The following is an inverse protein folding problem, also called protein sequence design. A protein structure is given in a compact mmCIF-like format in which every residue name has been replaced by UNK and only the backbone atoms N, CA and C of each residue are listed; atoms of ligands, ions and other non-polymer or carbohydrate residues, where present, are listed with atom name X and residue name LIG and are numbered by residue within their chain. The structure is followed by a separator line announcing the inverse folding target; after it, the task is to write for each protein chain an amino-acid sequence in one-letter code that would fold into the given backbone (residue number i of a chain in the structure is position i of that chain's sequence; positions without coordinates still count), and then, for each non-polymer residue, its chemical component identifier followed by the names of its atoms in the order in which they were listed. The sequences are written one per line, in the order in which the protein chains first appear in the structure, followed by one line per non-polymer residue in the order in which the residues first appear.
data_IF_758312856872
#
_entry.id   IF_758312856872
#
_cell.length_a   1.000
_cell.length_b   1.000
_cell.length_c   1.000
_cell.angle_alpha   90.00
_cell.angle_beta   90.00
_cell.angle_gamma   90.00
#
_symmetry.space_group_name_H-M   'P 1'
#
loop_
_entity.id
_entity.type
_entity.pdbx_description
1 polymer ?
#
# COMPACT_ATOMS: atom_id res chain seq x y z
N UNK A 1 11.89 24.70 6.59
CA UNK A 1 12.47 23.81 7.10
C UNK A 1 11.36 22.77 7.28
N UNK A 2 11.95 21.78 6.19
CA UNK A 2 10.66 20.70 6.60
C UNK A 2 10.85 19.66 8.12
N UNK A 3 9.82 19.51 9.01
CA UNK A 3 10.22 19.08 9.73
C UNK A 3 9.75 17.37 9.70
N UNK A 4 10.64 16.53 9.08
CA UNK A 4 10.91 15.19 8.90
C UNK A 4 10.81 14.57 10.57
N UNK A 5 9.17 14.79 10.79
CA UNK A 5 8.93 13.47 11.89
C UNK A 5 9.25 11.91 12.21
N UNK A 6 9.88 11.72 11.32
CA UNK A 6 10.55 10.69 11.20
C UNK A 6 9.22 9.18 11.05
N UNK A 7 8.24 9.67 10.72
CA UNK A 7 6.58 8.52 10.39
C UNK A 7 7.22 7.70 9.07
N UNK A 8 7.24 8.48 8.40
CA UNK A 8 7.72 7.58 6.97
C UNK A 8 8.79 6.38 7.16
N UNK A 9 9.38 7.49 8.19
CA UNK A 9 11.39 6.22 8.41
C UNK A 9 10.65 5.18 9.16
N UNK A 10 9.65 5.18 9.99
CA UNK A 10 9.03 4.07 10.73
C UNK A 10 8.68 3.20 10.06
N UNK A 11 7.85 3.68 9.32
CA UNK A 11 6.73 2.94 8.36
C UNK A 11 7.78 1.84 7.28
N UNK A 12 8.89 2.73 6.79
CA UNK A 12 10.00 2.39 5.97
C UNK A 12 10.68 0.90 6.40
N UNK A 13 11.17 1.41 8.04
CA UNK A 13 11.47 0.29 9.49
C UNK A 13 10.93 -0.96 8.93
N UNK A 14 9.49 -0.67 8.88
CA UNK A 14 8.63 -1.71 9.20
C UNK A 14 8.51 -2.90 8.00
N UNK A 15 8.67 -2.08 6.74
CA UNK A 15 8.97 -2.90 5.51
C UNK A 15 9.96 -3.65 5.03
N UNK A 16 11.12 -3.06 5.95
CA UNK A 16 12.38 -3.20 6.09
C UNK A 16 13.34 -2.28 4.88
N UNK A 17 12.68 -1.48 4.51
CA UNK A 17 13.44 -0.02 2.89
C UNK A 17 14.77 0.51 3.63
N UNK A 18 14.30 0.44 4.97
CA UNK A 18 14.87 1.50 5.89
C UNK A 18 15.74 0.58 7.10
N UNK A 19 17.02 0.84 7.43
CA UNK A 19 17.75 0.05 8.79
C UNK A 19 17.21 0.89 9.74
N UNK A 20 17.14 0.16 10.94
CA UNK A 20 17.31 1.16 11.90
C UNK A 20 18.68 0.54 13.10
N UNK A 21 19.02 1.27 14.35
CA UNK A 21 20.12 1.14 14.70
C UNK A 21 20.16 0.43 16.23
N UNK A 22 18.96 0.88 17.06
CA UNK A 22 18.73 0.21 18.43
C UNK A 22 17.06 -0.45 18.25
N UNK A 23 17.00 -1.18 19.08
CA UNK A 23 15.69 -1.84 19.46
C UNK A 23 15.17 -2.51 18.88
N UNK A 24 13.92 -3.62 18.87
CA UNK A 24 13.13 -4.76 18.07
C UNK A 24 12.12 -4.05 17.33
N UNK A 25 11.61 -4.82 16.53
CA UNK A 25 10.45 -4.65 16.04
C UNK A 25 10.54 -6.23 15.51
N UNK A 26 8.61 -6.73 15.53
CA UNK A 26 8.57 -7.69 15.07
C UNK A 26 7.34 -7.33 14.29
N UNK A 27 6.90 -7.99 13.51
CA UNK A 27 6.03 -7.31 11.97
C UNK A 27 5.21 -9.28 12.57
N UNK A 28 3.93 -9.24 12.72
CA UNK A 28 3.02 -10.40 12.79
C UNK A 28 3.76 -11.66 13.44
N UNK A 29 4.14 -11.37 14.68
CA UNK A 29 4.86 -12.26 15.32
C UNK A 29 6.11 -12.70 15.22
N UNK A 30 6.54 -12.37 13.99
CA UNK A 30 8.36 -12.23 13.29
C UNK A 30 9.20 -11.46 13.72
N UNK A 31 10.11 -11.60 14.09
CA UNK A 31 11.45 -10.57 14.18
C UNK A 31 12.04 -10.09 13.24
N UNK A 32 12.14 -8.95 13.10
CA UNK A 32 12.55 -7.80 11.77
C UNK A 32 14.03 -8.61 12.02
N UNK A 33 14.78 -8.91 10.84
CA UNK A 33 16.48 -9.09 10.88
C UNK A 33 16.77 -8.45 9.33
N UNK A 34 17.14 -7.62 10.36
CA UNK A 34 18.42 -6.85 9.01
C UNK A 34 19.28 -7.55 8.42
N UNK A 35 19.48 -7.25 7.59
CA UNK A 35 20.99 -8.07 6.71
C UNK A 35 20.37 -9.80 5.76
N UNK A 36 19.29 -9.94 6.60
CA UNK A 36 18.74 -11.48 6.23
C UNK A 36 18.05 -11.07 4.37
N UNK A 37 18.65 -11.57 3.79
CA UNK A 37 17.79 -11.39 2.53
C UNK A 37 16.05 -11.79 1.87
N UNK A 38 16.42 -13.32 2.68
CA UNK A 38 15.37 -14.59 2.60
C UNK A 38 14.27 -13.66 3.66
N UNK A 39 14.56 -13.31 4.55
CA UNK A 39 13.42 -13.11 5.88
C UNK A 39 12.90 -11.85 5.17
N UNK A 40 13.95 -10.92 4.88
CA UNK A 40 13.39 -9.65 3.97
C UNK A 40 11.97 -9.59 3.07
N UNK A 41 12.29 -10.70 1.83
CA UNK A 41 11.68 -11.32 0.98
C UNK A 41 9.91 -12.01 1.57
N UNK A 42 10.36 -13.04 2.82
CA UNK A 42 9.35 -13.19 3.41
C UNK A 42 8.15 -12.24 4.02
N UNK A 43 9.10 -11.45 4.97
CA UNK A 43 8.07 -10.44 5.40
C UNK A 43 7.53 -9.32 3.94
N UNK A 44 8.26 -9.13 2.97
CA UNK A 44 7.51 -8.19 1.97
C UNK A 44 6.26 -8.74 1.52
N UNK A 45 6.05 -10.03 1.49
CA UNK A 45 5.46 -10.73 0.81
C UNK A 45 3.79 -10.55 2.18
N UNK A 46 3.95 -10.12 3.49
CA UNK A 46 2.92 -10.40 4.16
C UNK A 46 2.65 -8.97 4.87
N UNK A 47 3.50 -7.89 4.45
CA UNK A 47 3.44 -6.48 4.62
C UNK A 47 3.76 -5.64 3.04
N UNK A 48 2.02 -5.60 3.00
CA UNK A 48 1.70 -4.13 1.58
C UNK A 48 2.32 -3.22 2.08
N UNK A 49 2.81 -1.95 1.16
CA UNK A 49 3.18 -1.06 1.39
C UNK A 49 2.54 -0.03 0.04
N UNK A 50 1.46 1.10 0.37
CA UNK A 50 1.19 1.84 -0.68
C UNK A 50 2.09 3.18 0.28
N UNK A 51 2.74 3.83 -1.02
CA UNK A 51 3.38 5.04 -1.27
C UNK A 51 2.78 6.51 -1.30
N UNK A 52 3.25 7.22 -1.12
CA UNK A 52 2.73 9.22 -1.54
C UNK A 52 2.56 9.12 -2.86
N UNK A 53 3.93 8.62 -3.41
CA UNK A 53 3.78 8.69 -5.08
C UNK A 53 3.63 7.15 -5.15
N UNK A 54 2.22 7.09 -6.60
CA UNK A 54 1.65 6.21 -7.09
C UNK A 54 2.64 4.73 -7.70
N UNK A 55 3.88 5.07 -7.92
CA UNK A 55 4.94 4.08 -8.15
C UNK A 55 4.36 2.89 -8.98
N UNK A 56 3.18 3.37 -9.63
CA UNK A 56 3.11 2.52 -11.11
C UNK A 56 4.33 2.13 -12.24
N UNK A 57 4.08 1.13 -12.79
CA UNK A 57 5.35 1.04 -13.91
C UNK A 57 4.48 1.20 -14.80
N UNK A 58 5.43 2.69 -15.91
CA UNK A 58 4.47 3.31 -16.80
C UNK A 58 4.28 2.48 -18.42
N UNK A 59 5.55 1.30 -18.11
CA UNK A 59 5.34 0.67 -18.99
C UNK A 59 4.69 -0.93 -18.87
N UNK A 60 3.66 -0.89 -18.08
CA UNK A 60 2.92 -2.00 -18.04
C UNK A 60 1.26 -1.63 -17.89
N UNK A 61 0.16 -2.21 -18.52
CA UNK A 61 -1.22 -1.45 -18.02
C UNK A 61 -1.76 -1.78 -16.81
N UNK A 62 -2.76 -1.18 -16.49
CA UNK A 62 -3.06 -1.41 -15.03
C UNK A 62 -3.37 -2.60 -14.68
N UNK A 63 -3.68 -3.57 -15.46
CA UNK A 63 -3.72 -5.43 -14.81
C UNK A 63 -2.45 -5.60 -14.88
N UNK A 64 -1.45 -5.34 -15.69
CA UNK A 64 -0.19 -6.02 -15.48
C UNK A 64 0.56 -5.84 -14.49
N UNK A 65 0.22 -4.14 -13.70
CA UNK A 65 1.11 -3.26 -12.90
C UNK A 65 0.31 -4.48 -11.44
N UNK A 66 -0.74 -4.25 -11.65
CA UNK A 66 -1.41 -5.59 -10.84
C UNK A 66 -1.14 -7.36 -10.38
N UNK A 67 -0.98 -7.64 -11.59
CA UNK A 67 -0.11 -9.17 -11.79
C UNK A 67 1.10 -9.16 -11.58
N UNK A 68 1.85 -8.19 -11.51
CA UNK A 68 3.40 -8.56 -11.47
C UNK A 68 3.94 -9.60 -10.28
N UNK A 69 3.37 -8.52 -9.41
CA UNK A 69 4.04 -9.62 -8.04
C UNK A 69 3.88 -10.72 -7.67
N UNK A 70 1.94 -10.94 -7.74
CA UNK A 70 1.84 -12.72 -7.72
C UNK A 70 2.00 -13.15 -8.57
N UNK A 71 2.30 -12.87 -10.05
CA UNK A 71 3.20 -13.89 -10.89
C UNK A 71 4.35 -14.14 -10.63
N UNK A 72 5.22 -13.14 -10.53
CA UNK A 72 6.90 -13.11 -10.17
C UNK A 72 7.27 -13.76 -8.92
N UNK A 73 6.79 -13.42 -7.84
CA UNK A 73 6.87 -14.00 -6.79
C UNK A 73 6.10 -15.51 -6.10
N UNK A 74 4.36 -15.12 -6.27
CA UNK A 74 4.10 -16.51 -5.70
C UNK A 74 3.81 -17.51 -6.62
N UNK A 75 4.34 -17.08 -8.03
CA UNK A 75 4.37 -18.11 -9.06
C UNK A 75 3.28 -18.72 -9.56
N UNK A 76 2.19 -17.68 -9.45
CA UNK A 76 0.57 -17.32 -9.94
C UNK A 76 0.72 -18.22 -11.67
N UNK A 77 -0.46 -18.56 -11.56
CA UNK A 77 -0.98 -18.81 -12.73
C UNK A 77 -1.19 -17.86 -13.76
N UNK A 78 -1.13 -17.13 -14.88
CA UNK A 78 -1.20 -16.00 -15.87
C UNK A 78 -3.06 -15.51 -15.76
N UNK A 79 -3.56 -16.69 -16.08
CA UNK A 79 -4.87 -16.53 -15.49
C UNK A 79 -5.60 -16.53 -14.49
N UNK A 80 -4.89 -17.06 -14.00
CA UNK A 80 -5.76 -17.23 -12.14
C UNK A 80 -4.95 -15.34 -11.77
N UNK A 81 -4.04 -14.76 -11.94
CA UNK A 81 -3.62 -13.37 -12.04
C UNK A 81 -4.57 -12.88 -12.27
N UNK A 82 -4.93 -12.57 -13.51
CA UNK A 82 -5.79 -11.63 -14.12
C UNK A 82 -7.07 -11.54 -13.80
N UNK A 83 -7.54 -12.89 -13.53
CA UNK A 83 -8.79 -13.02 -12.62
C UNK A 83 -8.93 -12.28 -11.36
N UNK A 84 -7.84 -12.30 -10.31
CA UNK A 84 -7.79 -11.64 -9.08
C UNK A 84 -7.36 -10.17 -9.24
N UNK A 85 -6.29 -9.57 -10.66
CA UNK A 85 -6.74 -8.20 -10.68
C UNK A 85 -7.59 -7.70 -11.37
N UNK A 86 -8.60 -8.02 -12.49
CA UNK A 86 -10.09 -8.01 -12.16
C UNK A 86 -11.00 -7.49 -11.33
N UNK A 87 -10.78 -8.69 -10.20
CA UNK A 87 -11.51 -8.32 -9.05
C UNK A 87 -11.06 -7.56 -8.17
N UNK A 88 -10.07 -7.17 -7.79
CA UNK A 88 -9.40 -6.42 -6.84
C UNK A 88 -9.23 -4.54 -7.83
N UNK A 89 -9.26 -4.67 -9.03
CA UNK A 89 -9.01 -3.23 -10.04
C UNK A 89 -11.15 -3.04 -9.51
N UNK A 90 -11.90 -4.00 -10.19
CA UNK A 90 -13.25 -3.89 -9.75
C UNK A 90 -13.49 -3.07 -8.01
N UNK A 91 -12.95 -3.91 -7.43
CA UNK A 91 -13.14 -3.66 -5.77
C UNK A 91 -12.95 -1.81 -5.20
N UNK A 92 -11.96 -1.13 -6.24
CA UNK A 92 -11.37 -0.57 -6.57
C UNK A 92 -11.87 0.70 -7.17
N UNK A 93 -12.83 0.28 -8.17
CA UNK A 93 -13.84 1.05 -8.77
C UNK A 93 -13.33 1.61 -10.15
N UNK A 94 -12.21 0.35 -10.64
CA UNK A 94 -11.39 0.58 -12.07
C UNK A 94 -11.26 -0.77 -13.02
N UNK A 95 -12.20 -1.77 -12.52
CA UNK A 95 -12.56 -2.95 -13.71
C UNK A 95 -12.70 -2.68 -14.86
N UNK A 96 -12.96 -1.78 -15.26
CA UNK A 96 -12.76 -1.37 -16.74
C UNK A 96 -11.93 -0.45 -17.16
N UNK A 97 -11.08 -0.60 -16.80
CA UNK A 97 -9.09 -0.09 -16.80
C UNK A 97 -8.06 -0.78 -16.72
N UNK A 98 -8.58 -2.27 -16.98
CA UNK A 98 -7.67 -3.33 -16.83
C UNK A 98 -6.08 -2.81 -17.62
N UNK A 99 -6.89 -2.71 -18.97
CA UNK A 99 -5.82 -2.30 -20.42
C UNK A 99 -5.44 -1.46 -20.39
N UNK A 100 -5.81 0.22 -19.65
CA UNK A 100 -5.91 1.24 -19.99
C UNK A 100 -4.29 1.31 -19.28
N UNK A 101 -3.26 2.42 -19.60
CA UNK A 101 -1.68 3.00 -18.94
C UNK A 101 -1.96 3.58 -17.98
N UNK A 102 -1.23 3.78 -17.41
CA UNK A 102 -0.65 5.09 -15.89
C UNK A 102 -0.76 6.25 -16.69
N UNK A 103 -0.51 6.52 -17.57
CA UNK A 103 -0.63 8.04 -18.34
C UNK A 103 -1.82 8.34 -18.56
N UNK A 104 -2.47 7.49 -18.72
CA UNK A 104 -4.06 7.83 -18.77
C UNK A 104 -5.22 7.88 -17.69
N UNK A 105 -4.95 7.55 -16.63
CA UNK A 105 -5.44 7.48 -15.55
C UNK A 105 -5.35 9.01 -14.88
N UNK A 106 -6.25 9.49 -13.94
CA UNK A 106 -6.14 10.88 -12.71
C UNK A 106 -4.62 10.14 -11.52
N UNK A 107 -5.02 11.22 -10.90
CA UNK A 107 -4.26 10.75 -9.97
C UNK A 107 -4.53 9.96 -8.62
N UNK A 108 -5.78 10.70 -8.49
CA UNK A 108 -6.49 9.37 -7.71
C UNK A 108 -6.80 8.42 -8.58
N UNK A 109 -7.16 7.79 -9.24
CA UNK A 109 -7.46 6.18 -10.13
C UNK A 109 -5.90 5.48 -10.01
N UNK A 110 -4.81 6.28 -10.32
CA UNK A 110 -3.08 5.68 -10.22
C UNK A 110 -3.06 5.24 -8.92
N UNK A 111 -3.91 5.96 -7.76
CA UNK A 111 -3.55 5.71 -6.36
C UNK A 111 -4.41 4.31 -5.98
N UNK A 112 -5.69 4.26 -6.62
CA UNK A 112 -6.22 3.30 -6.28
C UNK A 112 -5.77 2.24 -6.91
N UNK A 113 -5.05 2.24 -8.60
CA UNK A 113 -4.30 0.96 -8.71
C UNK A 113 -3.18 0.56 -8.09
N UNK A 114 -2.23 1.33 -7.25
CA UNK A 114 -1.30 1.11 -6.33
C UNK A 114 -1.88 0.44 -4.39
N UNK A 115 -3.13 0.86 -4.51
CA UNK A 115 -3.84 0.07 -3.43
C UNK A 115 -4.09 -1.65 -4.14
N UNK A 116 -4.76 -1.64 -5.36
CA UNK A 116 -5.55 -2.92 -5.65
C UNK A 116 -4.03 -3.96 -5.69
N UNK A 117 -2.72 -3.29 -6.31
CA UNK A 117 -1.33 -4.05 -6.27
C UNK A 117 -1.19 -4.36 -5.51
N UNK A 118 -1.28 -3.47 -3.98
CA UNK A 118 -0.77 -4.02 -2.79
C UNK A 118 -1.49 -4.96 -2.26
N UNK A 119 -2.62 -4.78 -2.59
CA UNK A 119 -3.99 -6.45 -1.84
C UNK A 119 -3.49 -7.22 -2.73
N UNK A 120 -3.01 -7.29 -4.33
CA UNK A 120 -2.75 -8.59 -4.49
C UNK A 120 -2.10 -9.64 -4.27
N UNK A 121 -0.95 -9.67 -3.45
CA UNK A 121 -0.21 -9.95 -2.73
C UNK A 121 -0.44 -10.58 -1.42
N UNK A 122 -1.98 -10.35 -0.73
CA UNK A 122 -2.58 -10.45 0.06
C UNK A 122 -1.79 -10.64 1.79
N UNK A 123 -1.58 -9.09 1.53
CA UNK A 123 -1.04 -8.69 3.11
C UNK A 123 -1.60 -8.75 4.27
N UNK A 124 -1.06 -9.45 5.38
CA UNK A 124 -1.69 -9.29 6.64
C UNK A 124 -1.82 -7.93 7.50
N UNK A 125 -0.34 -7.06 6.90
CA UNK A 125 -0.77 -5.37 7.78
C UNK A 125 -0.41 -4.98 6.09
N UNK A 126 -1.32 -4.12 5.34
CA UNK A 126 -1.01 -2.56 5.06
C UNK A 126 -0.55 -1.14 5.30
N UNK A 127 0.56 -1.14 4.89
CA UNK A 127 1.29 0.22 5.38
C UNK A 127 0.69 1.28 4.50
N UNK A 128 0.43 2.95 4.51
CA UNK A 128 -0.14 3.65 3.87
C UNK A 128 0.48 5.16 4.09
N UNK A 129 1.62 5.63 3.41
CA UNK A 129 2.62 6.69 3.51
C UNK A 129 2.10 7.39 2.90
N UNK A 130 1.32 8.34 3.44
CA UNK A 130 0.76 9.82 3.47
C UNK A 130 0.06 9.73 1.98
N UNK A 131 -1.34 8.51 1.29
CA UNK A 131 -1.08 8.01 0.31
C UNK A 131 -2.63 9.26 -0.75
N UNK A 132 -2.97 9.85 0.26
CA UNK A 132 -3.58 11.49 -0.42
C UNK A 132 -2.82 12.44 -0.44
N UNK A 133 -1.48 13.04 0.18
CA UNK A 133 -0.66 14.03 -0.38
C UNK A 133 -0.40 14.23 -1.36
N UNK A 134 -0.49 13.57 -2.44
CA UNK A 134 -0.25 14.00 -4.07
C UNK A 134 -1.15 14.02 -4.94
N UNK A 135 -2.11 14.17 -4.36
CA UNK A 135 -3.68 14.37 -5.04
C UNK A 135 -4.46 15.45 -4.74
N UNK A 136 -5.22 15.73 -5.79
CA UNK A 136 -5.72 17.11 -5.63
C UNK A 136 -7.04 16.94 -4.93
N UNK A 137 -7.77 17.69 -4.11
CA UNK A 137 -8.83 17.74 -2.69
C UNK A 137 -9.82 16.83 -3.06
N UNK A 138 -10.19 16.86 -4.22
CA UNK A 138 -11.43 16.85 -4.92
C UNK A 138 -11.56 14.80 -4.82
N UNK A 139 -9.89 14.26 -5.31
CA UNK A 139 -9.70 13.09 -5.83
C UNK A 139 -9.63 12.21 -4.30
N UNK A 140 -9.40 12.96 -3.17
CA UNK A 140 -9.04 12.30 -1.69
C UNK A 140 -9.99 11.70 -1.51
N UNK A 141 -11.58 11.91 -1.22
CA UNK A 141 -12.19 11.46 -0.76
C UNK A 141 -12.91 9.91 -1.72
N UNK A 142 -12.65 9.97 -2.75
CA UNK A 142 -12.32 8.43 -3.53
C UNK A 142 -11.69 7.29 -3.24
N UNK A 143 -10.39 7.97 -2.88
CA UNK A 143 -9.02 6.67 -2.17
C UNK A 143 -9.67 6.69 -0.75
N UNK A 144 -9.88 7.62 0.22
CA UNK A 144 -9.93 7.32 1.61
C UNK A 144 -11.48 6.48 1.53
N UNK A 145 -12.47 6.52 0.79
CA UNK A 145 -13.76 5.60 1.05
C UNK A 145 -13.20 3.95 0.33
N UNK A 146 -11.91 3.47 -0.33
CA UNK A 146 -11.36 2.44 -0.77
C UNK A 146 -10.67 2.45 0.39
N UNK A 147 -10.02 2.44 1.07
CA UNK A 147 -9.14 2.65 2.89
C UNK A 147 -9.99 2.42 3.54
N UNK A 148 -11.24 3.08 3.95
CA UNK A 148 -12.07 2.59 4.61
C UNK A 148 -12.51 1.36 4.78
N UNK A 149 -13.39 1.00 3.42
CA UNK A 149 -13.67 -0.15 3.47
C UNK A 149 -13.14 -1.27 3.74
N UNK A 150 -11.25 -1.26 3.47
CA UNK A 150 -10.55 -1.79 3.96
C UNK A 150 -10.53 -2.06 5.55
N UNK A 151 -10.12 -0.90 5.98
CA UNK A 151 -10.42 -1.48 7.77
C UNK A 151 -11.53 -1.63 8.15
N UNK A 152 -13.10 -1.70 7.40
CA UNK A 152 -14.38 -2.19 7.99
C UNK A 152 -14.62 -3.86 7.95
N UNK A 153 -13.57 -4.39 6.59
CA UNK A 153 -13.32 -5.71 6.51
C UNK A 153 -12.43 -6.50 7.31
N UNK A 154 -11.58 -5.61 8.22
CA UNK A 154 -10.85 -6.42 9.22
C UNK A 154 -9.54 -6.31 9.26
N UNK A 155 -9.07 -5.33 8.01
CA UNK A 155 -7.66 -5.57 7.31
C UNK A 155 -7.40 -4.52 8.30
N UNK A 156 -5.93 -5.21 8.61
CA UNK A 156 -4.82 -4.17 9.75
C UNK A 156 -4.03 -2.93 8.64
N UNK A 157 -3.89 -2.08 8.91
CA UNK A 157 -3.79 -0.98 8.53
C UNK A 157 -2.93 -0.02 9.84
N UNK A 158 -1.60 0.40 9.10
CA UNK A 158 -0.68 1.21 9.72
C UNK A 158 -0.83 2.55 8.60
N UNK A 159 -1.37 3.75 9.08
CA UNK A 159 -1.36 4.92 7.96
C UNK A 159 -0.57 6.13 8.60
N UNK A 160 0.33 6.70 7.90
CA UNK A 160 1.00 7.92 8.11
C UNK A 160 -0.06 8.97 7.28
N UNK A 161 -0.84 9.97 7.70
CA UNK A 161 -1.72 10.75 6.98
C UNK A 161 -1.94 12.17 7.73
N UNK A 162 -2.43 13.12 7.08
CA UNK A 162 -2.40 14.35 7.14
C UNK A 162 -4.45 14.72 7.45
N UNK A 163 -4.90 13.68 7.18
CA UNK A 163 -6.60 13.17 7.03
C UNK A 163 -7.07 12.88 8.54
N UNK A 164 -7.09 14.47 9.38
CA UNK A 164 -7.33 13.76 10.86
C UNK A 164 -8.63 13.43 11.04
N UNK A 165 -9.59 14.30 10.13
CA UNK A 165 -10.82 13.50 10.41
C UNK A 165 -11.22 12.14 9.80
N UNK A 166 -10.63 11.54 8.55
CA UNK A 166 -10.81 10.52 8.30
C UNK A 166 -9.85 9.70 9.62
N UNK A 167 -8.76 10.05 9.61
CA UNK A 167 -8.15 9.11 10.57
C UNK A 167 -8.86 9.08 11.92
N UNK A 168 -9.52 9.96 12.56
CA UNK A 168 -10.59 9.78 13.80
C UNK A 168 -12.00 8.55 13.77
N UNK A 169 -12.41 8.37 12.13
CA UNK A 169 -13.32 8.08 11.65
C UNK A 169 -13.02 6.29 11.63
N UNK A 170 -11.55 5.98 11.56
CA UNK A 170 -11.17 5.10 11.29
C UNK A 170 -10.13 3.80 11.89
N UNK A 171 -9.53 4.55 13.10
CA UNK A 171 -8.40 4.36 13.52
C UNK A 171 -9.17 3.43 14.90
N UNK A 172 -9.11 3.01 15.50
CA UNK A 172 -8.83 2.13 16.94
C UNK A 172 -7.87 2.96 17.77
N UNK A 173 -6.66 2.93 17.07
CA UNK A 173 -5.51 4.15 17.95
C UNK A 173 -5.07 5.59 17.05
N UNK A 174 -4.75 6.43 17.70
CA UNK A 174 -4.00 7.46 16.96
C UNK A 174 -2.78 7.85 17.59
N UNK A 175 -1.38 7.19 16.96
CA UNK A 175 -0.60 8.52 17.72
C UNK A 175 0.19 9.51 16.94
N UNK A 176 0.47 10.33 17.55
CA UNK A 176 1.17 11.80 17.55
C UNK A 176 2.51 11.54 17.46
N UNK A 177 3.44 12.10 16.54
CA UNK A 177 4.66 12.49 16.64
C UNK A 177 4.90 13.64 16.87
N UNK A 178 5.48 14.00 18.20
CA UNK A 178 5.56 15.04 19.16
C UNK A 178 7.57 15.33 18.65
N UNK A 179 7.52 16.64 18.00
CA UNK A 179 8.92 17.03 17.55
C UNK A 179 9.14 18.03 18.36
#
# INVERSE_FOLDING_TARGET
MLFRSGKSTLLRCINGLEDFQHGALTVDGQPLRHGDAAAMRELRQHVGMIFQSFNLFPHLTVGRNVMLAPTLVKKKDATAAAAQAHALLTRVGLGEKFDAWPDQLSGGQQQRVAIARALAMQPAVLLCDEITSALDPELVGEVLRVVESLADEGMTLLMVTHEMAFARKVSDQIGRAHV
#
